data_IF_260435007979
#
_entry.id   IF_260435007979
#
_cell.length_a   1.000
_cell.length_b   1.000
_cell.length_c   1.000
_cell.angle_alpha   90.00
_cell.angle_beta   90.00
_cell.angle_gamma   90.00
#
_symmetry.space_group_name_H-M   'P 1'
#
loop_
_entity.id
_entity.type
_entity.pdbx_description
1 polymer ?
#
# COMPACT_ATOMS: atom_id res chain seq x y z
N UNK A 1 -32.23 -7.23 31.50
CA UNK A 1 -33.84 -8.05 31.21
C UNK A 1 -32.61 -9.53 30.10
N UNK A 2 -32.96 -10.83 30.84
CA UNK A 2 -32.37 -11.80 29.50
C UNK A 2 -33.24 -11.92 28.45
N UNK A 3 -32.72 -11.25 27.15
CA UNK A 3 -33.71 -12.17 26.12
C UNK A 3 -32.86 -13.26 25.12
N UNK A 4 -33.85 -14.26 25.51
CA UNK A 4 -33.50 -15.63 24.72
C UNK A 4 -33.45 -16.02 23.18
N UNK A 5 -32.67 -15.94 22.72
CA UNK A 5 -32.33 -16.64 21.39
C UNK A 5 -33.22 -18.18 20.55
N UNK A 6 -34.30 -18.11 20.08
CA UNK A 6 -34.76 -18.84 19.61
C UNK A 6 -34.26 -19.32 18.05
N UNK A 7 -33.90 -20.32 17.71
CA UNK A 7 -32.83 -20.71 16.50
C UNK A 7 -34.60 -20.98 15.62
N UNK A 8 -34.52 -20.21 14.42
CA UNK A 8 -35.45 -20.90 13.62
C UNK A 8 -34.51 -21.71 12.17
N UNK A 9 -34.17 -23.13 12.04
CA UNK A 9 -33.79 -23.64 11.50
C UNK A 9 -34.74 -23.40 9.83
N UNK A 10 -34.50 -23.12 9.12
CA UNK A 10 -34.59 -23.09 7.43
C UNK A 10 -33.55 -23.91 6.58
N UNK A 11 -33.54 -24.59 6.03
CA UNK A 11 -32.74 -25.09 5.03
C UNK A 11 -33.07 -24.99 3.95
N UNK A 12 -31.95 -23.62 2.91
CA UNK A 12 -32.05 -23.49 2.29
C UNK A 12 -31.33 -24.63 1.11
N UNK A 13 -31.77 -24.26 -0.44
CA UNK A 13 -31.28 -25.38 -1.20
C UNK A 13 -29.72 -24.96 -1.95
N UNK A 14 -29.11 -25.86 -1.24
CA UNK A 14 -27.59 -25.84 -2.33
C UNK A 14 -27.61 -25.42 -3.69
N UNK A 15 -27.17 -24.30 -3.84
CA UNK A 15 -26.86 -24.45 -5.25
C UNK A 15 -25.38 -23.92 -5.20
N UNK A 16 -24.61 -25.01 -6.16
CA UNK A 16 -23.38 -25.06 -5.97
C UNK A 16 -22.79 -24.47 -6.48
N UNK A 17 -21.82 -23.35 -5.70
CA UNK A 17 -21.00 -22.67 -6.14
C UNK A 17 -19.55 -23.81 -5.77
N UNK A 18 -19.13 -23.84 -7.44
CA UNK A 18 -17.64 -24.96 -7.47
C UNK A 18 -17.01 -24.39 -5.94
N UNK A 19 -16.96 -25.80 -5.62
CA UNK A 19 -15.69 -25.68 -4.66
C UNK A 19 -14.90 -24.56 -4.07
N UNK A 20 -14.68 -23.75 -3.55
CA UNK A 20 -14.14 -22.66 -2.98
C UNK A 20 -13.18 -23.16 -2.06
N UNK A 21 -12.23 -23.90 -2.64
CA UNK A 21 -11.48 -24.59 -1.13
C UNK A 21 -10.65 -23.59 -0.25
N UNK A 22 -11.23 -22.94 0.76
CA UNK A 22 -10.91 -22.45 2.05
C UNK A 22 -12.12 -21.92 2.84
N UNK A 23 -13.00 -22.49 3.16
CA UNK A 23 -14.32 -21.39 3.55
C UNK A 23 -14.43 -20.68 4.48
N UNK A 24 -13.16 -21.05 5.82
CA UNK A 24 -12.91 -19.86 6.52
C UNK A 24 -11.89 -18.30 6.68
N UNK A 25 -11.18 -18.39 5.55
CA UNK A 25 -10.29 -17.06 5.18
C UNK A 25 -11.48 -16.28 4.04
N UNK A 26 -12.17 -16.99 3.22
CA UNK A 26 -12.70 -16.18 2.47
C UNK A 26 -14.33 -15.42 3.83
N UNK A 27 -14.51 -15.95 4.53
CA UNK A 27 -15.36 -15.46 5.24
C UNK A 27 -14.72 -14.88 6.95
N UNK A 28 -13.33 -14.98 6.83
CA UNK A 28 -13.08 -13.49 7.63
C UNK A 28 -12.77 -12.53 6.46
N UNK A 29 -12.08 -12.43 5.47
CA UNK A 29 -12.13 -11.42 4.74
C UNK A 29 -13.61 -11.18 4.58
N UNK A 30 -14.86 -11.32 4.24
CA UNK A 30 -16.17 -11.18 4.35
C UNK A 30 -16.55 -10.43 5.54
N UNK A 31 -16.13 -10.81 6.41
CA UNK A 31 -16.74 -10.29 7.91
C UNK A 31 -15.63 -8.96 8.41
N UNK A 32 -14.35 -8.73 7.94
CA UNK A 32 -13.57 -7.74 8.08
C UNK A 32 -13.90 -6.71 7.21
N UNK A 33 -14.44 -7.06 5.69
CA UNK A 33 -14.62 -6.09 5.17
C UNK A 33 -16.19 -5.44 5.25
N UNK A 34 -16.74 -6.23 5.65
CA UNK A 34 -18.29 -6.00 6.38
C UNK A 34 -18.08 -5.03 7.26
N UNK A 35 -17.83 -5.34 8.70
CA UNK A 35 -17.20 -4.16 9.41
C UNK A 35 -16.78 -2.90 9.05
N UNK A 36 -16.14 -2.62 8.37
CA UNK A 36 -14.97 -1.37 7.94
C UNK A 36 -15.94 -1.02 6.57
N UNK A 37 -17.15 -1.65 5.70
CA UNK A 37 -18.27 -0.88 5.51
C UNK A 37 -18.75 -0.30 6.43
N UNK A 38 -19.55 -1.12 7.08
CA UNK A 38 -20.55 -0.60 8.59
C UNK A 38 -20.31 0.23 8.99
N UNK A 39 -19.09 0.21 9.84
CA UNK A 39 -18.27 1.69 10.17
C UNK A 39 -18.17 3.03 9.34
N UNK A 40 -18.07 2.53 7.79
CA UNK A 40 -18.01 4.02 7.17
C UNK A 40 -19.47 4.33 7.00
N UNK A 41 -20.67 3.53 6.50
CA UNK A 41 -21.94 3.92 6.53
C UNK A 41 -22.07 4.39 7.75
N UNK A 42 -21.92 4.11 9.02
CA UNK A 42 -22.66 4.46 9.68
C UNK A 42 -21.90 6.18 10.25
N UNK A 43 -20.74 6.36 9.94
CA UNK A 43 -20.13 7.56 10.15
C UNK A 43 -20.43 8.83 9.21
N UNK A 44 -20.53 8.06 8.02
CA UNK A 44 -21.09 8.87 7.02
C UNK A 44 -22.53 9.69 7.30
N UNK A 45 -23.28 8.75 7.58
CA UNK A 45 -25.00 9.06 8.13
C UNK A 45 -24.31 9.99 9.39
N UNK A 46 -24.12 10.38 10.44
CA UNK A 46 -23.21 11.03 11.04
C UNK A 46 -22.91 12.44 10.87
N UNK A 47 -22.05 12.16 10.05
CA UNK A 47 -21.25 13.70 9.36
C UNK A 47 -22.57 14.07 8.39
N UNK A 48 -23.10 13.31 7.49
CA UNK A 48 -24.03 14.59 6.84
C UNK A 48 -25.32 14.45 7.98
N UNK A 49 -25.83 14.06 9.34
CA UNK A 49 -26.98 14.80 10.34
C UNK A 49 -26.62 15.53 11.10
N UNK A 50 -25.61 15.25 11.57
CA UNK A 50 -24.72 15.61 12.77
C UNK A 50 -24.19 16.59 13.02
N UNK A 51 -23.24 16.88 11.33
CA UNK A 51 -22.06 18.21 10.65
C UNK A 51 -20.98 17.45 11.46
N UNK A 52 -20.97 16.35 11.70
CA UNK A 52 -19.58 15.54 12.79
C UNK A 52 -18.82 15.47 11.42
N UNK A 53 -17.16 15.15 11.26
CA UNK A 53 -15.89 14.70 10.32
C UNK A 53 -15.57 13.05 10.72
N UNK A 54 -16.39 11.97 11.16
CA UNK A 54 -15.95 10.21 11.57
C UNK A 54 -15.60 9.95 10.58
N UNK A 55 -16.43 9.97 9.35
CA UNK A 55 -16.22 9.32 8.27
C UNK A 55 -14.70 9.21 7.86
N UNK A 56 -14.30 7.96 7.41
CA UNK A 56 -12.83 7.35 7.00
C UNK A 56 -12.54 8.68 5.93
N UNK A 57 -11.80 8.87 6.04
CA UNK A 57 -11.08 9.79 5.04
C UNK A 57 -10.43 9.10 3.83
N UNK A 58 -10.41 9.66 2.47
CA UNK A 58 -10.11 9.40 1.46
C UNK A 58 -8.00 8.55 1.63
N UNK A 59 -7.69 8.76 2.68
CA UNK A 59 -6.55 7.96 2.58
C UNK A 59 -6.84 6.49 3.21
N UNK A 60 -7.54 6.43 4.08
CA UNK A 60 -7.82 5.33 4.80
C UNK A 60 -8.67 4.36 4.17
N UNK A 61 -10.09 5.12 3.01
CA UNK A 61 -10.89 4.37 2.04
C UNK A 61 -9.86 3.52 1.49
N UNK A 62 -8.45 4.25 0.66
CA UNK A 62 -8.14 3.96 -0.54
C UNK A 62 -6.97 2.81 0.18
N UNK A 63 -6.61 2.97 1.63
CA UNK A 63 -5.79 1.61 2.03
C UNK A 63 -6.80 0.60 2.14
N UNK A 64 -7.86 0.84 2.53
CA UNK A 64 -9.00 -0.58 2.07
C UNK A 64 -8.72 -1.27 0.91
N UNK A 65 -9.10 -0.74 -0.35
CA UNK A 65 -8.74 -0.54 -1.76
C UNK A 65 -7.45 -1.24 -2.06
N UNK A 66 -6.44 -0.59 -1.79
CA UNK A 66 -5.42 -1.50 -1.49
C UNK A 66 -4.51 -2.50 -0.85
N UNK A 67 -4.74 -2.77 0.03
CA UNK A 67 -5.04 -4.30 0.76
C UNK A 67 -6.05 -5.33 -0.42
N UNK A 68 -7.10 -4.85 -0.32
CA UNK A 68 -7.63 -5.96 -0.88
C UNK A 68 -7.59 -6.45 -2.59
N UNK A 69 -7.14 -5.44 -3.20
CA UNK A 69 -6.43 -5.57 -4.53
C UNK A 69 -5.85 -6.19 -4.23
N UNK A 70 -4.34 -5.80 -3.55
CA UNK A 70 -3.53 -7.14 -3.19
C UNK A 70 -3.25 -8.49 -2.94
N UNK A 71 -4.50 -8.65 -1.79
CA UNK A 71 -5.03 -9.68 -1.61
C UNK A 71 -5.95 -10.73 -2.06
N UNK A 72 -6.77 -9.99 -2.97
CA UNK A 72 -7.96 -10.82 -3.20
C UNK A 72 -8.35 -10.30 -5.04
N UNK A 73 -7.70 -9.74 -5.58
CA UNK A 73 -8.01 -9.12 -6.41
C UNK A 73 -8.99 -8.18 -7.05
N UNK A 74 -9.78 -7.43 -6.31
CA UNK A 74 -10.96 -6.74 -6.30
C UNK A 74 -10.76 -5.65 -5.67
N UNK A 75 -11.43 -4.22 -6.06
CA UNK A 75 -11.94 -3.38 -4.93
C UNK A 75 -12.82 -3.26 -3.84
N UNK A 76 -12.45 -2.08 -2.85
CA UNK A 76 -13.60 -2.12 -1.76
C UNK A 76 -15.08 -2.25 -2.42
N UNK A 77 -15.33 -1.79 -3.48
CA UNK A 77 -16.45 -1.34 -4.01
C UNK A 77 -16.94 -2.52 -4.48
N UNK A 78 -16.16 -2.92 -5.15
CA UNK A 78 -16.64 -4.78 -6.23
C UNK A 78 -16.87 -5.71 -4.94
N UNK A 79 -16.22 -5.61 -3.84
CA UNK A 79 -16.39 -6.76 -2.66
C UNK A 79 -17.82 -6.18 -2.18
N UNK A 80 -17.70 -5.33 -1.54
CA UNK A 80 -19.37 -4.86 -1.50
C UNK A 80 -20.50 -5.33 -2.48
N UNK A 81 -20.04 -4.99 -3.63
CA UNK A 81 -21.21 -5.31 -4.62
C UNK A 81 -21.37 -6.76 -4.92
N UNK A 82 -20.32 -7.36 -4.57
CA UNK A 82 -20.63 -8.84 -4.75
C UNK A 82 -21.20 -9.47 -3.06
N UNK A 83 -20.73 -9.22 -2.48
CA UNK A 83 -21.07 -9.97 -1.19
C UNK A 83 -22.07 -9.18 -0.30
N UNK A 84 -22.59 -7.55 -0.75
CA UNK A 84 -23.22 -7.23 0.25
C UNK A 84 -24.57 -7.27 0.16
N UNK A 85 -25.44 -8.32 -1.11
CA UNK A 85 -26.56 -8.81 -1.04
C UNK A 85 -26.91 -10.09 -0.93
N UNK A 86 -25.63 -10.64 -0.15
CA UNK A 86 -26.07 -12.36 0.59
C UNK A 86 -25.99 -11.71 1.98
N UNK A 87 -27.17 -11.88 2.76
CA UNK A 87 -28.04 -11.79 4.15
C UNK A 87 -26.86 -11.72 5.30
N UNK A 88 -25.50 -11.06 5.35
CA UNK A 88 -24.79 -11.72 5.97
C UNK A 88 -24.77 -9.71 6.37
N UNK A 89 -25.03 -8.38 6.00
CA UNK A 89 -25.03 -7.32 5.69
C UNK A 89 -26.11 -6.60 5.75
N UNK A 90 -27.17 -7.34 5.86
CA UNK A 90 -28.71 -6.52 6.09
C UNK A 90 -29.25 -7.05 7.38
N UNK A 91 -28.20 -6.73 8.72
CA UNK A 91 -28.75 -5.58 9.43
C UNK A 91 -28.70 -4.40 8.80
N UNK A 92 -30.18 -3.46 9.12
CA UNK A 92 -30.82 -1.80 8.74
C UNK A 92 -29.60 -0.87 9.29
N UNK A 93 -28.03 -0.93 8.80
CA UNK A 93 -27.08 -0.22 9.13
C UNK A 93 -27.40 1.11 8.83
N UNK A 94 -29.04 1.49 8.20
CA UNK A 94 -29.23 3.03 8.18
C UNK A 94 -30.17 3.32 9.39
N UNK A 95 -30.28 2.04 10.12
CA UNK A 95 -30.93 2.44 11.37
C UNK A 95 -30.16 2.80 12.42
N UNK A 96 -28.87 2.58 12.53
CA UNK A 96 -27.80 2.53 13.77
C UNK A 96 -27.52 4.00 14.07
N UNK A 97 -27.41 4.26 12.79
CA UNK A 97 -27.25 5.93 13.30
C UNK A 97 -28.15 6.90 13.99
N UNK A 98 -29.60 6.35 13.06
CA UNK A 98 -30.98 6.96 13.00
C UNK A 98 -31.21 7.21 15.10
N UNK A 99 -31.18 5.45 15.12
CA UNK A 99 -31.53 4.93 16.33
C UNK A 99 -31.33 5.47 17.71
N UNK A 100 -29.13 6.02 17.07
CA UNK A 100 -28.41 6.41 18.27
C UNK A 100 -28.83 7.96 18.20
N UNK A 101 -29.35 8.24 17.23
CA UNK A 101 -29.60 10.00 17.80
C UNK A 101 -30.82 9.74 17.91
N UNK A 102 -32.03 9.27 17.69
CA UNK A 102 -32.94 9.04 18.02
C UNK A 102 -33.30 8.94 19.60
N UNK A 103 -32.75 7.70 20.23
CA UNK A 103 -32.75 7.66 21.31
C UNK A 103 -32.23 8.39 22.84
N UNK A 104 -31.15 9.07 21.92
CA UNK A 104 -30.24 9.84 22.73
C UNK A 104 -30.61 11.70 22.66
N UNK A 105 -31.85 11.52 22.14
CA UNK A 105 -32.61 12.68 22.16
C UNK A 105 -31.68 13.93 21.24
N UNK A 106 -31.21 13.72 20.07
CA UNK A 106 -30.63 14.19 19.06
C UNK A 106 -28.89 14.24 18.82
N UNK A 107 -27.98 15.01 18.07
CA UNK A 107 -26.81 15.41 17.89
C UNK A 107 -25.95 15.64 19.38
N UNK A 108 -26.16 15.15 20.09
CA UNK A 108 -25.79 15.71 21.56
C UNK A 108 -24.02 14.99 21.23
N UNK A 109 -22.93 16.05 21.48
CA UNK A 109 -21.37 16.29 20.56
C UNK A 109 -20.48 15.66 21.46
N UNK A 110 -20.97 15.07 23.08
CA UNK A 110 -20.04 14.44 23.99
C UNK A 110 -20.42 12.94 23.60
N UNK A 111 -21.96 12.51 23.40
CA UNK A 111 -22.58 10.99 22.98
C UNK A 111 -22.43 10.36 21.92
N UNK A 112 -22.48 11.83 20.45
CA UNK A 112 -21.73 11.09 19.78
C UNK A 112 -20.20 10.78 19.59
N UNK A 113 -18.96 11.58 20.33
CA UNK A 113 -17.97 11.40 20.44
C UNK A 113 -17.94 10.20 21.10
N UNK A 114 -18.81 9.75 21.99
CA UNK A 114 -18.51 8.10 22.74
C UNK A 114 -18.72 6.86 21.90
N UNK A 115 -20.00 7.20 21.01
CA UNK A 115 -20.56 6.29 20.02
C UNK A 115 -18.99 6.05 18.84
N UNK A 116 -18.43 7.17 18.56
CA UNK A 116 -17.65 7.09 17.46
C UNK A 116 -16.26 6.52 18.26
N UNK A 117 -16.16 6.82 19.54
CA UNK A 117 -14.44 6.01 20.05
C UNK A 117 -14.76 4.71 19.78
N UNK A 118 -15.83 4.12 20.47
CA UNK A 118 -16.77 2.52 20.45
C UNK A 118 -16.60 1.74 18.60
N UNK A 119 -16.89 2.82 17.78
CA UNK A 119 -16.83 2.26 16.64
C UNK A 119 -15.77 2.27 16.21
N UNK A 120 -14.61 3.34 16.40
CA UNK A 120 -13.34 3.62 15.91
C UNK A 120 -12.44 2.67 16.37
N UNK A 121 -12.61 2.06 17.51
CA UNK A 121 -12.40 0.69 18.20
C UNK A 121 -12.37 -0.61 16.88
N UNK A 122 -12.99 -0.87 16.46
CA UNK A 122 -13.94 -2.04 15.84
C UNK A 122 -12.89 -1.70 14.70
N UNK A 123 -13.22 -0.40 13.80
CA UNK A 123 -12.35 -0.06 12.19
C UNK A 123 -10.58 -0.45 12.80
N UNK A 124 -10.54 0.18 13.63
CA UNK A 124 -8.51 -0.26 14.58
C UNK A 124 -8.15 -1.91 14.38
N UNK A 125 -9.26 -2.69 15.14
CA UNK A 125 -9.31 -3.88 14.49
C UNK A 125 -9.14 -4.72 13.60
N UNK A 126 -10.80 -4.16 12.69
CA UNK A 126 -10.79 -4.47 11.28
C UNK A 126 -9.45 -4.56 10.37
N UNK A 127 -9.25 -3.17 10.53
CA UNK A 127 -7.78 -2.68 9.25
C UNK A 127 -6.56 -3.24 10.24
N UNK A 128 -6.41 -3.57 11.30
CA UNK A 128 -5.01 -4.33 11.87
C UNK A 128 -5.31 -6.07 10.93
N UNK A 129 -6.36 -6.41 11.10
CA UNK A 129 -6.51 -7.54 10.64
C UNK A 129 -6.09 -7.93 9.14
N UNK A 130 -7.03 -7.09 8.18
CA UNK A 130 -7.00 -6.90 6.91
C UNK A 130 -5.51 -6.76 6.22
N UNK A 131 -4.84 -5.77 7.00
CA UNK A 131 -2.81 -5.53 7.03
C UNK A 131 -2.37 -7.13 6.98
N UNK A 132 -2.99 -7.63 8.05
CA UNK A 132 -2.17 -9.23 8.74
C UNK A 132 -2.45 -9.90 7.76
N UNK A 133 -3.09 -10.14 7.07
CA UNK A 133 -3.65 -11.70 6.00
C UNK A 133 -2.41 -11.41 4.76
N UNK A 134 -2.09 -12.84 5.19
CA UNK A 134 -0.92 -13.10 4.34
C UNK A 134 -0.79 -13.97 3.21
N UNK A 135 -2.52 -14.77 3.30
CA UNK A 135 -2.84 -15.29 2.46
C UNK A 135 -3.76 -14.48 1.41
N UNK A 136 -3.05 -14.57 0.09
CA UNK A 136 -3.55 -13.94 -1.20
C UNK A 136 -4.47 -15.11 -1.81
N UNK A 137 -5.62 -14.69 -2.19
CA UNK A 137 -6.68 -15.62 -2.57
C UNK A 137 -7.59 -14.62 -3.73
N UNK A 138 -7.80 -15.43 -4.77
CA UNK A 138 -8.08 -14.54 -6.23
C UNK A 138 -9.74 -15.37 -6.32
N UNK A 139 -10.72 -13.83 -6.33
CA UNK A 139 -11.81 -14.23 -6.51
C UNK A 139 -11.93 -14.35 -7.96
N UNK A 140 -12.76 -15.90 -8.27
CA UNK A 140 -12.36 -16.20 -9.79
C UNK A 140 -12.72 -15.17 -10.91
N UNK A 141 -12.05 -15.35 -11.69
CA UNK A 141 -11.99 -15.00 -13.18
C UNK A 141 -12.36 -13.30 -13.10
N UNK A 142 -12.17 -12.50 -12.25
CA UNK A 142 -12.02 -11.25 -12.60
C UNK A 142 -10.97 -10.78 -13.43
N UNK A 143 -11.43 -10.67 -14.22
CA UNK A 143 -9.71 -10.44 -15.94
C UNK A 143 -10.48 -9.01 -15.91
N UNK A 144 -8.97 -8.07 -15.26
CA UNK A 144 -9.15 -6.54 -15.66
C UNK A 144 -8.69 -6.33 -17.23
N UNK A 145 -8.68 -5.95 -18.22
CA UNK A 145 -8.69 -5.69 -19.69
C UNK A 145 -7.88 -4.49 -19.63
N UNK A 146 -6.59 -4.96 -20.79
CA UNK A 146 -5.47 -4.05 -20.57
C UNK A 146 -5.67 -2.41 -20.19
N UNK A 147 -6.63 -2.16 -21.11
CA UNK A 147 -7.89 -1.14 -20.43
C UNK A 147 -8.03 -0.34 -19.58
N UNK A 148 -8.60 -1.02 -18.66
CA UNK A 148 -9.09 -0.92 -17.26
C UNK A 148 -8.25 -0.76 -16.55
N UNK A 149 -6.67 -1.36 -16.59
CA UNK A 149 -5.79 -1.50 -15.71
C UNK A 149 -4.47 -0.21 -16.47
N UNK A 150 -4.78 0.40 -17.52
CA UNK A 150 -4.44 1.39 -17.81
C UNK A 150 -5.51 2.82 -17.20
N UNK A 151 -6.19 3.10 -17.32
CA UNK A 151 -7.35 3.98 -16.67
C UNK A 151 -6.94 4.09 -15.32
N UNK A 152 -7.39 3.02 -14.69
CA UNK A 152 -7.19 2.83 -13.07
C UNK A 152 -5.55 3.17 -12.70
N UNK A 153 -4.32 3.06 -13.39
CA UNK A 153 -3.26 3.61 -13.24
C UNK A 153 -2.92 5.02 -12.78
N UNK A 154 -3.46 5.42 -14.24
CA UNK A 154 -3.58 6.60 -14.50
C UNK A 154 -4.68 7.66 -13.20
N UNK A 155 -5.44 7.18 -13.11
CA UNK A 155 -6.56 7.52 -12.03
C UNK A 155 -5.53 7.73 -10.57
N UNK A 156 -4.91 6.87 -10.18
CA UNK A 156 -4.07 6.27 -9.29
C UNK A 156 -3.45 7.56 -9.06
N UNK A 157 -2.35 7.50 -10.41
CA UNK A 157 -1.39 8.97 -10.39
C UNK A 157 -1.93 10.11 -10.61
N UNK A 158 -2.86 10.18 -10.74
CA UNK A 158 -3.63 11.60 -10.61
C UNK A 158 -3.76 11.72 -8.94
N UNK A 159 -4.31 10.93 -8.31
CA UNK A 159 -4.60 11.18 -7.25
C UNK A 159 -3.96 10.42 -5.84
N UNK A 160 -3.05 10.95 -5.91
CA UNK A 160 -1.45 9.91 -4.85
C UNK A 160 -1.69 10.38 -3.62
N UNK A 161 -1.74 11.66 -3.40
CA UNK A 161 -2.05 12.55 -2.62
C UNK A 161 -2.97 11.60 -1.22
N UNK A 162 -3.37 11.00 -1.84
CA UNK A 162 -4.42 10.32 -1.04
C UNK A 162 -4.45 8.43 -0.73
N UNK A 163 -3.12 8.42 -1.45
CA UNK A 163 -2.67 6.97 -1.60
C UNK A 163 -1.74 6.77 -0.37
N UNK A 164 -1.93 5.33 0.10
CA UNK A 164 -0.98 4.54 1.44
C UNK A 164 0.27 4.67 0.05
N UNK A 165 1.51 5.31 1.32
CA UNK A 165 2.96 5.05 1.13
C UNK A 165 3.26 4.18 -0.01
N UNK A 166 3.13 2.48 0.69
CA UNK A 166 3.33 1.45 -0.86
C UNK A 166 2.85 1.69 -2.06
N UNK A 167 1.67 2.05 -2.28
CA UNK A 167 0.94 2.14 -3.19
C UNK A 167 1.56 3.28 -4.62
N UNK A 168 1.89 4.18 -3.23
CA UNK A 168 2.62 5.44 -4.48
C UNK A 168 4.37 4.63 -5.01
N UNK A 169 4.86 3.84 -4.25
CA UNK A 169 5.79 3.50 -4.47
C UNK A 169 5.99 2.29 -5.30
N UNK A 170 4.76 1.61 -5.08
CA UNK A 170 4.98 0.62 -6.67
C UNK A 170 3.85 1.47 -8.03
N UNK A 171 3.49 2.18 -7.62
CA UNK A 171 3.16 3.19 -8.91
C UNK A 171 4.23 4.24 -9.50
N UNK A 172 5.39 4.58 -8.62
CA UNK A 172 6.39 4.70 -8.70
C UNK A 172 7.44 4.07 -9.82
N UNK A 173 7.62 3.02 -9.31
CA UNK A 173 8.20 1.62 -9.79
C UNK A 173 7.39 0.92 -11.16
N UNK A 174 5.88 0.78 -11.24
CA UNK A 174 5.37 1.24 -12.56
C UNK A 174 5.73 1.72 -13.57
N UNK A 175 5.76 3.18 -13.05
CA UNK A 175 5.95 4.10 -14.26
C UNK A 175 7.54 4.42 -14.66
N UNK A 176 8.37 3.64 -13.80
CA UNK A 176 9.94 3.23 -14.24
C UNK A 176 9.83 1.99 -15.21
N UNK A 177 9.01 1.30 -15.20
CA UNK A 177 9.13 0.00 -15.57
C UNK A 177 7.98 -0.38 -16.62
N UNK A 178 7.43 0.32 -16.94
CA UNK A 178 5.96 0.06 -17.98
C UNK A 178 4.79 -0.56 -17.40
N UNK A 179 4.97 -1.30 -16.04
CA UNK A 179 3.87 -2.71 -16.29
C UNK A 179 3.46 -1.85 -14.54
N UNK A 180 1.93 -1.98 -14.57
CA UNK A 180 1.33 -1.55 -13.49
C UNK A 180 0.51 -2.90 -12.63
N UNK A 181 1.36 -3.16 -12.00
CA UNK A 181 0.69 -4.54 -10.77
C UNK A 181 -0.52 -3.97 -10.19
N UNK A 182 -1.66 -4.36 -10.39
CA UNK A 182 -3.23 -3.90 -9.48
C UNK A 182 -3.15 -5.66 -8.90
N UNK A 183 -2.86 -6.80 -8.72
CA UNK A 183 -2.70 -7.52 -8.07
C UNK A 183 -1.58 -8.52 -8.50
N UNK A 184 -1.90 -9.90 -8.00
CA UNK A 184 -0.93 -10.54 -8.31
C UNK A 184 -1.24 -11.20 -9.44
N UNK A 185 -2.47 -11.27 -9.69
CA UNK A 185 -3.30 -11.80 -10.95
C UNK A 185 -3.69 -11.09 -12.29
N UNK A 186 -2.96 -9.92 -11.93
CA UNK A 186 -3.61 -8.45 -13.21
C UNK A 186 -2.37 -7.53 -12.90
N UNK A 187 -1.69 -7.88 -14.33
CA UNK A 187 -0.55 -7.29 -14.45
C UNK A 187 -0.79 -6.09 -15.96
N UNK A 188 -1.05 -4.60 -15.89
CA UNK A 188 -0.89 -4.27 -17.08
C UNK A 188 -0.04 -3.09 -17.74
N UNK A 189 0.23 -3.19 -19.29
CA UNK A 189 1.31 -2.42 -19.48
C UNK A 189 0.92 -1.03 -19.33
N UNK A 190 1.51 0.00 -19.05
CA UNK A 190 1.63 1.37 -19.06
C UNK A 190 2.79 1.97 -19.79
N UNK A 191 2.54 3.54 -19.94
CA UNK A 191 3.37 4.22 -20.43
C UNK A 191 5.09 4.27 -19.35
N UNK A 192 6.17 4.47 -19.67
CA UNK A 192 7.07 4.56 -18.84
C UNK A 192 6.84 6.07 -18.62
N UNK A 193 7.33 6.81 -17.44
CA UNK A 193 7.39 8.27 -17.23
C UNK A 193 8.03 8.66 -15.97
N UNK A 194 9.41 8.54 -16.33
CA UNK A 194 10.36 8.77 -15.38
C UNK A 194 9.86 9.96 -14.31
N UNK A 195 9.36 11.26 -14.86
CA UNK A 195 9.35 12.42 -14.48
C UNK A 195 8.01 12.50 -13.40
N UNK A 196 7.05 11.73 -13.47
CA UNK A 196 6.08 11.32 -12.60
C UNK A 196 6.34 10.09 -11.79
N UNK A 197 7.73 9.31 -12.01
CA UNK A 197 7.86 8.07 -10.69
C UNK A 197 8.42 9.81 -10.44
N UNK A 198 9.47 10.06 -10.43
CA UNK A 198 10.20 10.57 -9.82
C UNK A 198 9.30 11.82 -8.61
N UNK A 199 7.83 12.53 -8.85
CA UNK A 199 7.18 12.81 -8.80
C UNK A 199 6.47 12.73 -7.30
N UNK A 200 6.15 11.23 -8.09
CA UNK A 200 5.61 10.68 -6.54
C UNK A 200 6.77 10.09 -5.39
N UNK A 201 7.75 9.86 -5.90
CA UNK A 201 9.40 9.90 -4.87
C UNK A 201 9.72 10.67 -4.02
N UNK A 202 9.11 11.77 -4.43
CA UNK A 202 9.44 13.00 -3.69
C UNK A 202 8.50 13.87 -3.03
N UNK A 203 7.20 12.76 -3.18
CA UNK A 203 6.24 13.11 -2.23
C UNK A 203 6.42 12.52 -1.24
N UNK A 204 6.93 11.03 -1.01
CA UNK A 204 7.27 9.96 -0.38
C UNK A 204 8.28 10.59 0.71
N UNK A 205 9.29 11.25 0.23
CA UNK A 205 10.86 11.20 0.56
C UNK A 205 10.11 12.99 1.41
N UNK A 206 8.53 13.48 1.76
CA UNK A 206 8.47 14.75 2.28
C UNK A 206 7.48 13.85 3.49
N UNK A 207 7.27 12.38 3.88
CA UNK A 207 6.50 12.19 4.38
C UNK A 207 7.65 11.05 5.41
N UNK A 208 8.35 10.41 4.71
CA UNK A 208 9.05 9.77 5.41
C UNK A 208 11.07 9.34 5.63
N UNK A 209 11.32 8.73 6.21
CA UNK A 209 12.95 8.91 5.81
C UNK A 209 13.36 7.38 5.65
N UNK A 210 12.55 6.99 4.28
CA UNK A 210 13.01 5.36 3.26
C UNK A 210 14.15 5.68 2.90
N UNK A 211 15.15 5.17 3.37
CA UNK A 211 16.12 4.46 2.74
C UNK A 211 16.32 4.02 0.97
N UNK A 212 15.11 3.36 0.94
CA UNK A 212 15.20 2.61 -0.52
C UNK A 212 14.84 3.67 -1.63
N UNK A 213 13.43 4.63 -0.95
CA UNK A 213 13.03 5.60 -1.86
C UNK A 213 14.10 6.96 -2.24
N UNK A 214 15.13 7.29 -1.01
CA UNK A 214 16.04 7.85 -1.18
C UNK A 214 17.11 7.27 -2.64
N UNK A 215 17.41 6.14 -2.67
CA UNK A 215 18.23 5.30 -3.62
C UNK A 215 17.77 5.56 -5.11
N UNK A 216 16.37 5.18 -5.06
CA UNK A 216 15.29 4.85 -6.25
C UNK A 216 15.45 6.63 -6.95
N UNK A 217 15.76 8.10 -6.07
CA UNK A 217 15.01 8.54 -6.57
C UNK A 217 16.95 9.33 -7.01
N UNK A 218 18.20 8.86 -6.44
CA UNK A 218 19.49 8.85 -7.05
C UNK A 218 19.38 8.54 -8.04
N UNK A 219 19.14 7.14 -8.45
CA UNK A 219 18.83 6.79 -9.88
C UNK A 219 17.95 7.13 -10.99
N UNK A 220 17.04 7.67 -10.33
CA UNK A 220 16.08 8.37 -11.30
C UNK A 220 16.75 9.66 -11.76
N UNK A 221 17.26 10.52 -10.78
CA UNK A 221 18.05 11.82 -11.18
C UNK A 221 19.70 12.11 -11.90
N UNK A 222 20.08 10.78 -11.63
CA UNK A 222 21.42 11.32 -12.03
C UNK A 222 21.71 11.79 -13.28
N UNK A 223 21.14 11.51 -14.47
CA UNK A 223 21.02 12.04 -15.73
C UNK A 223 20.74 13.56 -15.70
N UNK A 224 19.71 14.03 -14.98
CA UNK A 224 18.94 15.32 -14.74
C UNK A 224 19.79 16.24 -14.16
N UNK A 225 20.03 16.02 -13.12
CA UNK A 225 20.53 16.86 -11.59
C UNK A 225 21.71 16.05 -10.77
N UNK A 226 22.63 15.54 -11.75
CA UNK A 226 24.16 14.43 -11.03
C UNK A 226 24.18 15.02 -9.22
N UNK A 227 23.89 16.59 -9.12
CA UNK A 227 24.12 16.37 -7.78
C UNK A 227 23.44 16.27 -6.42
N UNK A 228 22.50 16.64 -7.20
CA UNK A 228 20.96 15.84 -6.49
C UNK A 228 20.78 14.57 -6.40
N UNK A 229 21.28 13.84 -7.84
CA UNK A 229 21.16 12.02 -7.23
C UNK A 229 22.70 11.95 -6.51
N UNK A 230 23.31 12.26 -6.20
CA UNK A 230 24.74 12.40 -5.14
C UNK A 230 24.23 12.25 -3.88
N UNK A 231 23.36 13.65 -3.39
CA UNK A 231 22.47 13.79 -2.12
C UNK A 231 21.05 12.62 -1.56
N UNK A 232 20.91 12.28 -2.66
CA UNK A 232 20.15 11.08 -2.49
C UNK A 232 20.72 9.94 -2.25
N UNK A 233 21.71 9.37 -3.09
CA UNK A 233 22.51 8.39 -2.35
C UNK A 233 23.25 8.17 -1.09
N UNK A 234 23.86 9.85 -0.98
CA UNK A 234 24.60 9.37 0.37
C UNK A 234 23.44 9.69 1.16
N UNK A 235 22.17 10.15 1.77
CA UNK A 235 21.04 9.87 2.24
C UNK A 235 20.97 8.85 2.77
N UNK A 236 20.49 8.06 1.36
CA UNK A 236 19.88 6.70 0.96
C UNK A 236 21.21 6.08 1.99
N UNK A 237 22.52 6.30 1.83
CA UNK A 237 23.74 5.01 2.24
C UNK A 237 23.04 5.69 4.07
N UNK A 238 23.48 6.83 4.02
CA UNK A 238 23.74 7.18 5.99
C UNK A 238 22.47 6.50 6.78
N UNK A 239 21.39 6.29 5.29
CA UNK A 239 20.02 5.46 6.53
C UNK A 239 20.21 4.60 6.59
N UNK A 240 20.97 3.79 5.91
CA UNK A 240 21.83 1.84 5.98
C UNK A 240 20.96 1.33 4.53
N UNK A 241 20.99 1.97 3.68
CA UNK A 241 20.21 1.38 2.93
C UNK A 241 21.65 0.70 2.03
N UNK A 242 21.70 -0.53 1.25
CA UNK A 242 22.34 -1.42 1.02
C UNK A 242 23.21 -1.31 0.13
N UNK A 243 22.09 -0.70 -1.01
CA UNK A 243 21.95 -0.10 -2.22
C UNK A 243 22.89 1.06 -2.60
N UNK A 244 22.16 1.70 -1.62
CA UNK A 244 22.77 3.40 -1.10
C UNK A 244 24.45 3.19 -0.55
N UNK A 245 24.98 1.94 0.28
CA UNK A 245 26.01 2.44 0.64
C UNK A 245 26.98 1.62 -0.68
N UNK A 246 26.52 0.54 -1.08
CA UNK A 246 27.17 0.41 -2.28
C UNK A 246 27.71 0.88 -4.17
N UNK A 247 26.51 1.72 -3.74
CA UNK A 247 26.69 3.16 -5.11
C UNK A 247 27.28 4.01 -4.20
N UNK A 248 27.81 4.64 -3.27
CA UNK A 248 28.01 5.11 -2.25
C UNK A 248 29.73 4.82 -2.63
N UNK A 249 30.31 3.48 -2.15
CA UNK A 249 31.62 2.86 -2.24
C UNK A 249 32.05 2.88 -3.45
N UNK A 250 31.16 2.32 -4.54
CA UNK A 250 31.76 2.45 -5.91
C UNK A 250 31.91 3.80 -6.93
N UNK A 251 31.33 4.65 -5.96
CA UNK A 251 31.27 6.21 -6.48
C UNK A 251 32.38 6.85 -6.09
N UNK A 252 33.03 6.35 -4.83
CA UNK A 252 34.14 6.97 -4.11
C UNK A 252 35.85 6.72 -4.89
N UNK A 253 35.35 5.41 -5.26
CA UNK A 253 36.52 4.32 -5.94
C UNK A 253 36.92 5.04 -7.59
N UNK A 254 35.73 5.25 -7.83
CA UNK A 254 35.40 5.95 -9.59
C UNK A 254 35.61 7.28 -9.47
N UNK A 255 36.12 7.88 -8.17
CA UNK A 255 36.42 9.12 -8.01
C UNK A 255 37.96 9.24 -6.90
N UNK A 256 39.00 8.16 -7.14
CA UNK A 256 39.66 7.82 -6.82
C UNK A 256 39.81 7.94 -4.95
N UNK A 257 38.98 7.73 -4.50
CA UNK A 257 38.99 8.01 -2.78
C UNK A 257 38.80 6.32 -2.52
N UNK A 258 39.79 5.64 -2.65
CA UNK A 258 40.07 4.09 -2.34
C UNK A 258 39.18 4.14 -0.72
N UNK A 259 40.26 5.08 -0.10
CA UNK A 259 39.87 4.71 1.73
C UNK A 259 38.37 5.08 1.81
N UNK A 260 37.50 6.03 1.11
CA UNK A 260 36.32 6.30 1.19
C UNK A 260 35.81 5.15 0.70
N UNK A 261 35.64 4.46 -0.46
CA UNK A 261 35.13 3.41 -0.99
C UNK A 261 35.24 2.04 -0.32
N UNK A 262 36.62 1.69 0.31
CA UNK A 262 36.32 0.59 1.30
C UNK A 262 35.38 0.55 2.84
N UNK A 263 35.45 2.10 3.46
CA UNK A 263 34.58 2.18 4.34
C UNK A 263 33.18 2.15 4.24
N UNK A 264 32.89 2.55 2.92
CA UNK A 264 31.95 2.47 2.90
C UNK A 264 31.14 0.82 2.31
N UNK A 265 32.01 0.06 1.20
CA UNK A 265 32.05 -1.14 0.81
C UNK A 265 31.93 -2.19 2.14
N UNK A 266 32.58 -1.86 3.29
CA UNK A 266 32.68 -2.82 4.35
C UNK A 266 31.34 -2.41 5.21
N UNK A 267 30.38 -1.71 5.17
CA UNK A 267 29.14 -1.36 5.64
C UNK A 267 28.23 -2.01 5.14
N UNK A 268 28.42 -2.27 3.90
CA UNK A 268 27.47 -2.84 3.58
C UNK A 268 27.54 -4.52 3.28
N UNK A 269 28.57 -4.91 3.67
CA UNK A 269 29.46 -6.24 3.40
C UNK A 269 28.15 -6.98 5.47
N UNK A 270 27.08 -5.97 5.61
CA UNK A 270 26.51 -7.07 7.09
C UNK A 270 25.54 -7.51 6.32
N UNK A 271 25.79 -8.86 5.38
CA UNK A 271 24.35 -9.60 5.46
C UNK A 271 24.39 -9.69 3.38
N UNK A 272 24.44 -9.37 3.38
CA UNK A 272 24.92 -9.59 1.62
C UNK A 272 26.50 -9.72 0.65
N UNK A 273 25.98 -9.02 -0.72
CA UNK A 273 25.92 -10.10 -1.91
C UNK A 273 27.65 -10.25 -2.43
N UNK A 274 27.63 -11.19 -3.18
CA UNK A 274 29.10 -11.80 -3.96
C UNK A 274 29.88 -10.24 -4.67
N UNK A 275 28.92 -10.09 -4.89
CA UNK A 275 29.42 -8.35 -6.35
C UNK A 275 29.76 -8.01 -5.17
N UNK A 276 29.58 -7.68 -3.71
CA UNK A 276 30.48 -6.27 -2.90
C UNK A 276 31.53 -6.82 -2.66
N UNK A 277 32.16 -7.64 -2.74
CA UNK A 277 33.78 -8.74 -2.94
C UNK A 277 34.31 -8.33 -4.01
N UNK A 278 33.50 -8.54 -5.46
CA UNK A 278 34.22 -8.65 -6.18
C UNK A 278 34.47 -7.08 -6.69
N UNK A 279 33.41 -6.18 -6.28
CA UNK A 279 34.54 -4.43 -6.27
C UNK A 279 35.31 -4.69 -5.70
N UNK A 280 35.19 -4.82 -4.26
CA UNK A 280 36.56 -4.63 -3.44
C UNK A 280 38.03 -5.03 -3.87
N UNK A 281 38.09 -6.63 -4.94
CA UNK A 281 39.07 -7.22 -5.38
C UNK A 281 39.43 -6.26 -6.30
N UNK A 282 37.97 -5.94 -7.45
CA UNK A 282 38.80 -5.03 -8.39
C UNK A 282 39.61 -3.39 -7.71
N UNK A 283 38.89 -3.19 -6.75
CA UNK A 283 39.28 -1.40 -6.39
C UNK A 283 41.02 -2.16 -5.78
N UNK A 284 41.08 -3.12 -5.11
CA UNK A 284 42.77 -3.83 -4.82
C UNK A 284 43.88 -4.03 -5.75
N UNK A 285 43.27 -4.69 -7.30
CA UNK A 285 44.11 -5.46 -7.74
C UNK A 285 44.12 -4.04 -9.13
N UNK A 286 42.98 -3.35 -9.54
CA UNK A 286 43.08 -2.57 -10.98
C UNK A 286 42.88 -0.91 -10.16
N UNK A 287 42.60 -0.73 -8.68
CA UNK A 287 42.85 0.81 -8.07
C UNK A 287 41.24 1.25 -8.58
N UNK A 288 40.25 0.43 -9.18
CA UNK A 288 39.04 1.28 -9.60
C UNK A 288 38.53 -0.22 -9.95
N UNK A 289 36.68 0.02 -9.92
CA UNK A 289 36.02 -1.13 -10.57
C UNK A 289 35.77 -0.75 -11.95
N UNK A 290 35.55 -1.64 -12.47
CA UNK A 290 35.28 -1.59 -13.89
C UNK A 290 34.34 -1.00 -14.80
N UNK A 291 32.80 -0.89 -13.53
CA UNK A 291 31.35 -0.24 -14.31
C UNK A 291 32.11 1.42 -14.04
N UNK A 292 33.52 1.76 -13.90
CA UNK A 292 33.45 3.38 -14.17
C UNK A 292 33.20 4.39 -15.22
N UNK A 293 31.98 5.09 -15.68
CA UNK A 293 31.80 5.96 -16.25
C UNK A 293 32.00 7.59 -16.13
N UNK A 294 33.23 8.23 -16.20
CA UNK A 294 33.21 9.38 -15.80
C UNK A 294 32.75 9.97 -14.38
N UNK A 295 33.71 9.20 -13.50
CA UNK A 295 33.65 9.19 -12.37
C UNK A 295 32.45 8.31 -11.74
N UNK A 296 31.05 7.99 -12.47
CA UNK A 296 29.85 7.23 -12.07
C UNK A 296 29.73 5.76 -12.01
N UNK A 297 29.48 5.36 -10.99
CA UNK A 297 28.97 4.00 -11.08
C UNK A 297 28.02 3.79 -12.58
N UNK A 298 28.10 2.90 -13.13
CA UNK A 298 27.15 2.23 -14.31
C UNK A 298 25.64 1.17 -14.08
#
# INVERSE_FOLDING_TARGET
MKISATIFSLALPLLSLPALANDALIKSYAETIAALNTYQQITQQLDKKCETKYALSKLQVNEIDFLLRKQANITFTEFVTIFGDVELLTLNNQGVANDFIEKNGGCIPSLLALFHADLHKVYLDEIAKLRSYQEIFIFGDIKKSEKELQAFAKEKVQNYQHLPIEEIKELARSLEIGYYQYSLASLGKIQINLRQATELLLFVVKQTEDPEVYHDLGRLMQWRNPTQAFNYFEKSAQLGDVDGLIWLGTYYSCNKDNVKALYWLNKASTGEPDYVEDIKLEIQDLGMPTNCLNGWPR
#
